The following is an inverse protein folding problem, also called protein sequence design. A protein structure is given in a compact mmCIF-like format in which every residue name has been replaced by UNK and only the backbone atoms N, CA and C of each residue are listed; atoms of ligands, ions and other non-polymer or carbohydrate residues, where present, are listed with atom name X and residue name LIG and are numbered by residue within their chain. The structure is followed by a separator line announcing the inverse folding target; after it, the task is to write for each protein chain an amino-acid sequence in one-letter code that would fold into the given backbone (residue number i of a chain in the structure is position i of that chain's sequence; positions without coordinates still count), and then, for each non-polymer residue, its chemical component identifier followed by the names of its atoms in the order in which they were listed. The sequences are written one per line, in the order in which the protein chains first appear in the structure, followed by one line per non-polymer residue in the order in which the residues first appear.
data_IF_936920568372
#
_entry.id   IF_936920568372
#
_cell.length_a   1.000
_cell.length_b   1.000
_cell.length_c   1.000
_cell.angle_alpha   90.00
_cell.angle_beta   90.00
_cell.angle_gamma   90.00
#
_symmetry.space_group_name_H-M   'P 1'
#
loop_
_entity.id
_entity.type
_entity.pdbx_description
1 polymer ?
#
# COMPACT_ATOMS: atom_id res chain seq x y z
N UNK A 1 3.71 -17.90 12.94
CA UNK A 1 2.59 -16.77 12.57
C UNK A 1 1.94 -16.66 11.53
N UNK A 2 0.81 -16.73 11.73
CA UNK A 2 -0.20 -16.88 10.67
C UNK A 2 -0.21 -15.49 9.68
N UNK A 3 0.13 -15.56 8.55
CA UNK A 3 -0.53 -14.21 7.76
C UNK A 3 -2.02 -14.65 7.33
N UNK A 4 -2.63 -13.47 8.01
CA UNK A 4 -3.76 -13.34 7.49
C UNK A 4 -4.02 -12.95 6.20
N UNK A 5 -4.24 -13.66 5.42
CA UNK A 5 -4.76 -13.50 4.47
C UNK A 5 -5.58 -12.46 4.09
N UNK A 6 -5.86 -11.72 3.43
CA UNK A 6 -6.70 -10.88 3.21
C UNK A 6 -7.04 -10.02 2.38
N UNK A 7 -8.00 -11.08 1.64
CA UNK A 7 -8.30 -11.82 -0.02
C UNK A 7 -8.17 -10.47 -1.05
N UNK A 8 -9.07 -9.23 -0.23
CA UNK A 8 -9.39 -7.72 -0.71
C UNK A 8 -7.92 -7.17 -1.21
N UNK A 9 -6.78 -7.22 -0.37
CA UNK A 9 -5.75 -6.98 -0.32
C UNK A 9 -4.50 -7.46 -1.32
N UNK A 10 -4.65 -8.71 -1.60
CA UNK A 10 -4.15 -9.39 -2.34
C UNK A 10 -4.17 -9.18 -3.66
N UNK A 11 -5.79 -9.20 -3.78
CA UNK A 11 -5.80 -9.06 -5.52
C UNK A 11 -5.66 -7.69 -5.82
N UNK A 12 -5.90 -6.73 -4.88
CA UNK A 12 -5.50 -5.25 -5.30
C UNK A 12 -4.20 -5.23 -5.66
N UNK A 13 -3.46 -5.79 -4.88
CA UNK A 13 -1.53 -5.86 -5.00
C UNK A 13 -1.10 -6.82 -6.74
N UNK A 14 -2.18 -8.12 -6.97
CA UNK A 14 -1.90 -8.49 -8.07
C UNK A 14 -2.14 -7.35 -9.12
N UNK A 15 -3.19 -6.84 -8.90
CA UNK A 15 -3.72 -6.00 -10.04
C UNK A 15 -2.71 -4.71 -10.29
N UNK A 16 -2.55 -4.00 -9.02
CA UNK A 16 -1.70 -2.91 -9.64
C UNK A 16 0.07 -3.34 -9.83
N UNK A 17 0.28 -4.39 -9.34
CA UNK A 17 1.63 -5.41 -9.60
C UNK A 17 1.40 -5.29 -11.41
N UNK A 18 0.62 -6.07 -12.36
CA UNK A 18 0.19 -6.37 -13.59
C UNK A 18 -0.04 -4.97 -14.26
N UNK A 19 -0.51 -4.44 -13.84
CA UNK A 19 -0.24 -2.42 -14.59
C UNK A 19 0.67 -2.43 -14.45
N UNK A 20 1.78 -2.01 -13.33
CA UNK A 20 2.64 -1.22 -13.11
C UNK A 20 3.93 -1.70 -13.82
N UNK A 21 3.83 -3.15 -13.21
CA UNK A 21 5.35 -3.90 -13.60
C UNK A 21 5.15 -5.81 -14.10
N UNK A 22 4.86 -5.68 -15.12
CA UNK A 22 4.28 -6.61 -16.02
C UNK A 22 5.16 -7.52 -16.22
N UNK A 23 6.52 -7.18 -16.02
CA UNK A 23 7.96 -8.25 -15.80
C UNK A 23 8.28 -8.69 -14.84
N UNK A 24 7.61 -8.06 -13.57
CA UNK A 24 7.97 -8.88 -12.22
C UNK A 24 8.23 -9.90 -11.80
N UNK A 25 9.38 -10.59 -11.62
CA UNK A 25 9.08 -11.97 -11.13
C UNK A 25 8.36 -12.29 -9.39
N UNK A 26 7.91 -13.44 -9.91
CA UNK A 26 6.71 -14.38 -8.85
C UNK A 26 7.53 -14.18 -7.64
N UNK A 27 8.86 -14.52 -6.98
CA UNK A 27 9.17 -14.42 -5.82
C UNK A 27 9.14 -12.65 -5.31
N UNK A 28 9.66 -11.67 -6.31
CA UNK A 28 9.35 -10.87 -5.82
C UNK A 28 8.23 -9.96 -5.59
N UNK A 29 7.21 -10.33 -7.05
CA UNK A 29 6.01 -9.88 -6.18
C UNK A 29 5.01 -10.14 -4.40
N UNK A 30 5.70 -11.83 -4.69
CA UNK A 30 4.83 -12.22 -2.85
C UNK A 30 6.19 -11.26 -1.97
N UNK A 31 7.20 -11.15 -2.16
CA UNK A 31 7.68 -9.78 -1.31
C UNK A 31 7.11 -8.25 -0.90
N UNK A 32 6.76 -7.74 -2.04
CA UNK A 32 6.37 -6.94 -2.42
C UNK A 32 4.66 -7.31 -1.65
N UNK A 33 4.03 -8.07 -1.91
CA UNK A 33 2.79 -8.29 -1.39
C UNK A 33 2.69 -8.40 0.16
N UNK A 34 3.75 -9.28 1.32
CA UNK A 34 3.92 -9.37 1.98
C UNK A 34 4.31 -7.91 2.71
N UNK A 35 5.03 -6.90 2.08
CA UNK A 35 5.37 -5.71 2.84
C UNK A 35 4.37 -4.90 2.27
N UNK A 36 3.20 -4.55 1.63
CA UNK A 36 1.98 -4.19 1.32
C UNK A 36 0.72 -4.57 2.17
N UNK A 37 1.17 -5.93 3.06
CA UNK A 37 0.14 -5.76 4.12
C UNK A 37 0.74 -5.40 5.64
N UNK A 38 1.73 -5.38 5.75
CA UNK A 38 2.30 -4.34 6.37
C UNK A 38 1.94 -3.12 6.77
N UNK A 39 2.00 -2.58 5.29
CA UNK A 39 2.16 -1.06 5.60
C UNK A 39 0.39 -1.13 5.81
N UNK A 40 -0.66 -1.94 4.88
CA UNK A 40 -1.77 -1.54 5.12
C UNK A 40 -2.07 -1.62 6.61
N UNK A 41 -1.71 -2.22 7.78
CA UNK A 41 -1.69 -2.31 8.60
C UNK A 41 -1.22 -0.66 9.39
N UNK A 42 -0.06 0.04 9.01
CA UNK A 42 0.50 1.03 9.96
C UNK A 42 -0.40 2.39 9.17
N UNK A 43 -1.08 1.87 7.84
CA UNK A 43 -1.94 3.08 7.54
C UNK A 43 -2.94 3.38 7.77
N UNK A 44 -3.79 2.21 8.59
CA UNK A 44 -5.39 2.39 8.72
C UNK A 44 -5.53 3.68 9.91
N UNK A 45 -4.51 3.85 10.83
CA UNK A 45 -4.77 5.05 12.10
C UNK A 45 -4.37 6.12 11.35
N UNK A 46 -3.36 6.56 10.26
CA UNK A 46 -3.43 7.69 9.19
C UNK A 46 -4.22 7.55 8.57
N UNK A 47 -4.95 6.93 7.96
CA UNK A 47 -6.21 6.83 7.14
C UNK A 47 -7.66 7.07 8.14
N UNK A 48 -7.76 6.94 9.26
CA UNK A 48 -9.05 7.39 9.94
C UNK A 48 -8.72 8.76 10.57
N UNK A 49 -7.74 9.59 10.62
CA UNK A 49 -7.32 10.57 10.82
C UNK A 49 -8.70 11.54 10.07
N UNK A 50 -9.56 12.62 10.41
CA UNK A 50 -10.14 13.21 9.83
C UNK A 50 -9.42 14.08 9.17
N UNK A 51 -9.32 14.46 7.56
CA UNK A 51 -8.85 15.48 7.36
C UNK A 51 -9.88 16.39 6.61
N UNK A 52 -9.70 17.77 6.15
CA UNK A 52 -10.68 18.66 6.41
C UNK A 52 -10.53 19.01 4.65
N UNK A 53 -11.54 19.59 3.90
CA UNK A 53 -11.20 19.66 2.39
C UNK A 53 -10.07 20.55 2.18
N UNK A 54 -9.69 21.98 3.65
CA UNK A 54 -9.26 22.66 3.01
C UNK A 54 -8.33 22.34 3.64
N UNK A 55 -7.23 21.57 4.19
CA UNK A 55 -6.35 20.77 4.50
C UNK A 55 -5.32 20.83 3.48
N UNK A 56 -4.08 21.53 3.66
CA UNK A 56 -3.23 21.71 2.72
C UNK A 56 -2.00 20.59 3.26
N UNK A 57 -1.36 20.01 2.05
CA UNK A 57 -0.61 19.17 2.30
C UNK A 57 0.98 19.90 3.15
N UNK A 58 1.94 19.25 3.81
CA UNK A 58 2.74 19.74 4.29
C UNK A 58 3.35 20.53 3.83
N UNK A 59 4.46 21.62 4.11
CA UNK A 59 4.65 22.29 3.14
C UNK A 59 5.92 21.89 2.63
N UNK A 60 6.21 21.73 1.50
CA UNK A 60 7.77 21.25 0.90
C UNK A 60 9.23 22.59 0.50
N UNK A 61 9.85 22.40 1.95
CA UNK A 61 10.76 23.34 1.41
C UNK A 61 11.08 23.62 -0.29
N UNK A 62 11.25 24.68 -0.90
CA UNK A 62 11.34 24.58 -2.24
C UNK A 62 13.09 25.91 -1.95
N UNK A 63 13.87 25.62 -2.25
CA UNK A 63 15.05 26.48 -2.17
C UNK A 63 14.77 27.64 -3.21
#
# INVERSE_FOLDING_TARGET
MSSICNPPLDAYADAALALNFPALPEEAATRVKAQFARIAQLAAPVLAYPVDTDDEPAPVYRP
#
